data_IF_355446298259
#
_entry.id   IF_355446298259
#
_cell.length_a   1.000
_cell.length_b   1.000
_cell.length_c   1.000
_cell.angle_alpha   90.00
_cell.angle_beta   90.00
_cell.angle_gamma   90.00
#
_symmetry.space_group_name_H-M   'P 1'
#
loop_
_entity.id
_entity.type
_entity.pdbx_description
1 polymer ?
#
# COMPACT_ATOMS: atom_id res chain seq x y z
N UNK A 1 -6.43 -0.69 18.24
CA UNK A 1 -6.19 -1.25 16.53
C UNK A 1 -6.23 -2.70 17.56
N UNK A 2 -7.12 -3.85 16.86
CA UNK A 2 -6.67 -5.27 17.55
C UNK A 2 -5.63 -5.51 16.52
N UNK A 3 -5.10 -6.94 17.07
CA UNK A 3 -4.31 -7.49 16.20
C UNK A 3 -4.62 -8.20 14.81
N UNK A 4 -6.11 -8.42 14.88
CA UNK A 4 -7.06 -8.98 14.03
C UNK A 4 -6.78 -8.14 12.82
N UNK A 5 -7.27 -6.72 13.07
CA UNK A 5 -6.93 -5.52 11.95
C UNK A 5 -5.62 -5.39 11.15
N UNK A 6 -5.09 -5.78 11.76
CA UNK A 6 -3.82 -6.17 11.06
C UNK A 6 -3.23 -7.10 9.75
N UNK A 7 -3.76 -9.01 10.39
CA UNK A 7 -3.94 -9.40 9.49
C UNK A 7 -4.28 -9.55 8.43
N UNK A 8 -5.87 -8.81 8.12
CA UNK A 8 -6.90 -8.37 7.60
C UNK A 8 -6.33 -7.63 6.30
N UNK A 9 -5.46 -6.58 6.69
CA UNK A 9 -4.82 -5.46 5.76
C UNK A 9 -3.74 -6.21 5.29
N UNK A 10 -3.01 -7.06 5.94
CA UNK A 10 -1.96 -8.00 5.32
C UNK A 10 -2.41 -8.53 3.82
N UNK A 11 -3.75 -9.78 3.77
CA UNK A 11 -4.67 -9.73 3.07
C UNK A 11 -5.02 -9.41 1.97
N UNK A 12 -5.28 -7.97 2.02
CA UNK A 12 -5.33 -7.35 1.33
C UNK A 12 -4.64 -6.94 -0.04
N UNK A 13 -3.57 -6.55 0.57
CA UNK A 13 -1.94 -6.53 0.38
C UNK A 13 -1.50 -7.88 -0.52
N UNK A 14 -1.91 -8.80 -0.12
CA UNK A 14 -1.86 -10.09 -0.35
C UNK A 14 -2.44 -10.26 -1.61
N UNK A 15 -3.77 -10.03 -1.79
CA UNK A 15 -4.69 -9.74 -3.22
C UNK A 15 -4.42 -9.36 -3.81
N UNK A 16 -3.94 -8.16 -3.97
CA UNK A 16 -3.06 -7.07 -4.54
C UNK A 16 -1.92 -7.05 -5.33
N UNK A 17 -0.80 -8.59 -4.25
CA UNK A 17 0.53 -8.99 -5.52
C UNK A 17 0.05 -10.09 -5.62
N UNK A 18 -0.92 -11.60 -5.37
CA UNK A 18 -0.61 -12.17 -6.04
C UNK A 18 -1.84 -11.83 -7.35
N UNK A 19 -2.75 -11.36 -7.33
CA UNK A 19 -4.42 -11.58 -8.25
C UNK A 19 -4.28 -10.27 -8.85
N UNK A 20 -3.79 -9.46 -8.58
CA UNK A 20 -3.78 -7.60 -8.68
C UNK A 20 -3.97 -7.32 -10.06
N UNK A 21 -3.55 -8.32 -10.93
CA UNK A 21 -3.79 -8.43 -12.55
C UNK A 21 -5.13 -8.67 -12.74
N UNK A 22 -5.63 -9.20 -12.37
CA UNK A 22 -7.38 -9.37 -12.35
C UNK A 22 -7.89 -7.76 -12.39
N UNK A 23 -7.78 -6.94 -11.57
CA UNK A 23 -8.55 -5.58 -10.96
C UNK A 23 -7.69 -4.80 -10.94
N UNK A 24 -6.16 -4.25 -10.84
CA UNK A 24 -5.09 -3.44 -11.17
C UNK A 24 -4.75 -3.20 -12.45
N UNK A 25 -6.04 -2.27 -13.38
CA UNK A 25 -5.49 -2.30 -14.59
C UNK A 25 -4.79 -1.11 -15.28
N UNK A 26 -3.55 -0.79 -13.84
CA UNK A 26 -2.62 -0.35 -14.71
C UNK A 26 -1.57 -0.22 -13.57
N UNK A 27 -0.13 -0.80 -14.44
CA UNK A 27 1.47 -0.60 -14.07
C UNK A 27 1.54 0.66 -12.57
N UNK A 28 1.02 1.64 -12.94
CA UNK A 28 1.24 2.73 -12.03
C UNK A 28 0.53 2.66 -10.87
N UNK A 29 -0.82 2.13 -10.61
CA UNK A 29 -1.31 1.31 -9.54
C UNK A 29 -0.44 0.59 -8.71
N UNK A 30 0.22 -0.36 -9.15
CA UNK A 30 2.04 -1.34 -8.20
C UNK A 30 2.64 -0.25 -7.82
N UNK A 31 2.66 1.10 -8.95
CA UNK A 31 4.09 1.83 -8.21
C UNK A 31 3.56 2.79 -6.75
N UNK A 32 2.49 2.95 -7.10
CA UNK A 32 1.24 3.81 -5.67
C UNK A 32 1.48 2.17 -4.65
N UNK A 33 1.40 1.70 -5.24
CA UNK A 33 1.40 0.48 -4.09
C UNK A 33 2.56 -0.33 -3.49
N UNK A 34 3.25 0.01 -3.88
CA UNK A 34 5.22 -0.38 -3.55
C UNK A 34 5.77 0.96 -3.11
N UNK A 35 5.29 2.12 -3.14
CA UNK A 35 5.40 3.63 -2.46
C UNK A 35 4.64 3.29 -1.12
N UNK A 36 3.43 3.05 -1.31
CA UNK A 36 2.29 2.99 0.10
C UNK A 36 3.16 1.99 1.08
N UNK A 37 3.26 0.65 0.45
CA UNK A 37 3.84 -0.18 1.14
C UNK A 37 5.28 0.26 1.76
N UNK A 38 6.09 0.61 1.14
CA UNK A 38 7.36 1.40 1.89
C UNK A 38 7.31 2.49 3.05
N UNK A 39 5.67 3.08 2.65
CA UNK A 39 6.07 4.72 3.39
C UNK A 39 5.25 3.77 4.70
N UNK A 40 4.36 3.00 4.79
CA UNK A 40 3.98 2.72 5.90
C UNK A 40 4.54 1.26 6.63
N UNK A 41 5.80 0.85 6.27
CA UNK A 41 6.45 0.09 6.36
C UNK A 41 6.61 -0.35 8.43
N UNK A 42 6.21 0.86 9.13
CA UNK A 42 7.04 1.12 10.22
C UNK A 42 5.25 0.72 10.81
N UNK A 43 4.19 0.65 10.51
CA UNK A 43 3.20 -0.20 10.90
C UNK A 43 3.35 -1.67 10.59
N UNK A 44 3.63 -2.38 10.15
CA UNK A 44 3.76 -3.88 10.20
C UNK A 44 4.99 -4.48 10.64
N UNK A 45 5.91 -3.22 11.34
CA UNK A 45 7.25 -4.16 12.37
C UNK A 45 6.86 -4.67 13.42
N UNK A 46 5.34 -4.86 13.58
CA UNK A 46 5.07 -5.68 15.13
C UNK A 46 4.28 -6.30 14.55
N UNK A 47 3.90 -6.85 13.55
CA UNK A 47 3.47 -7.99 12.44
C UNK A 47 4.93 -9.20 12.34
N UNK A 48 5.99 -8.74 12.69
CA UNK A 48 7.03 -9.54 12.10
C UNK A 48 7.00 -11.11 12.48
N UNK A 49 6.29 -11.09 14.19
CA UNK A 49 5.58 -12.52 15.07
C UNK A 49 4.85 -13.46 13.23
N UNK A 50 4.25 -13.12 12.71
CA UNK A 50 3.04 -13.29 11.74
C UNK A 50 3.70 -13.87 10.39
N UNK A 51 5.20 -13.83 9.80
CA UNK A 51 6.04 -14.57 8.56
C UNK A 51 5.14 -14.38 7.15
N UNK A 52 4.40 -13.04 6.70
CA UNK A 52 4.12 -12.75 5.46
C UNK A 52 5.98 -12.12 5.05
N UNK A 53 6.65 -13.35 5.10
CA UNK A 53 8.09 -12.99 4.50
C UNK A 53 8.05 -12.36 2.60
N UNK A 54 6.80 -11.96 1.91
CA UNK A 54 6.55 -11.71 0.65
C UNK A 54 6.77 -9.94 1.33
N UNK A 55 5.88 -9.62 2.45
CA UNK A 55 5.78 -7.65 2.23
C UNK A 55 7.30 -7.43 2.81
N UNK A 56 7.96 -8.24 3.89
CA UNK A 56 9.18 -8.10 4.02
C UNK A 56 10.38 -7.67 3.30
N UNK A 57 10.21 -9.00 2.12
CA UNK A 57 10.78 -8.91 1.19
C UNK A 57 10.82 -7.90 0.04
N UNK A 58 9.55 -6.96 -0.40
CA UNK A 58 9.42 -6.17 -0.78
C UNK A 58 10.08 -4.84 0.02
N UNK A 59 9.85 -4.53 1.18
CA UNK A 59 10.35 -3.59 1.73
C UNK A 59 11.49 -3.35 1.91
N UNK A 60 12.64 -4.48 2.36
CA UNK A 60 13.58 -4.32 2.34
C UNK A 60 14.52 -4.24 0.88
N UNK A 61 14.11 -4.98 -0.26
CA UNK A 61 14.64 -4.49 -1.96
C UNK A 61 14.68 -3.25 -1.40
N UNK A 62 13.35 -2.52 -1.63
CA UNK A 62 13.45 -0.95 -2.31
C UNK A 62 13.91 0.06 -1.25
N UNK A 63 13.89 -0.10 0.47
CA UNK A 63 14.75 0.41 1.22
C UNK A 63 16.05 0.33 0.96
N UNK A 64 16.59 -0.96 0.60
CA UNK A 64 18.15 -0.45 0.12
C UNK A 64 18.11 -0.14 -1.50
N UNK A 65 17.39 -0.18 -1.89
CA UNK A 65 17.96 0.85 -3.54
C UNK A 65 17.45 1.93 -3.11
N UNK A 66 16.79 2.93 -2.50
CA UNK A 66 16.55 3.86 -2.00
C UNK A 66 17.45 4.30 -1.31
N UNK A 67 18.30 3.86 -0.19
CA UNK A 67 19.65 3.71 0.28
C UNK A 67 20.82 4.33 -0.38
N UNK A 68 20.66 3.34 -1.59
CA UNK A 68 21.48 3.13 -2.20
C UNK A 68 21.61 4.60 -3.42
N UNK A 69 20.42 5.35 -3.87
CA UNK A 69 19.82 6.21 -4.56
C UNK A 69 20.79 7.46 -3.83
N UNK A 70 20.41 7.44 -2.66
CA UNK A 70 20.40 8.42 -1.64
C UNK A 70 22.09 8.71 -1.42
N UNK A 71 22.90 7.87 -1.42
CA UNK A 71 24.23 7.65 -1.38
C UNK A 71 24.98 8.12 -2.86
N UNK A 72 24.18 7.63 -4.04
CA UNK A 72 24.82 7.69 -5.14
C UNK A 72 24.28 9.57 -5.34
N UNK A 73 23.51 10.00 -4.79
CA UNK A 73 23.05 11.60 -5.37
C UNK A 73 23.38 12.43 -4.19
N UNK A 74 24.30 11.75 -3.04
CA UNK A 74 24.36 12.85 -1.97
C UNK A 74 23.28 13.34 -1.26
N UNK A 75 21.96 12.78 -1.17
CA UNK A 75 20.65 13.33 -0.73
C UNK A 75 20.49 12.66 0.70
N UNK A 76 19.92 13.63 1.61
CA UNK A 76 19.81 12.77 3.15
C UNK A 76 18.26 12.42 3.36
N UNK A 77 17.56 12.62 2.38
CA UNK A 77 16.20 12.40 2.08
C UNK A 77 15.68 12.80 0.71
N UNK A 78 14.41 11.37 0.46
CA UNK A 78 14.23 11.44 -1.06
C UNK A 78 12.74 11.74 -1.17
N UNK A 79 11.99 12.29 -2.56
CA UNK A 79 11.16 12.72 -2.61
C UNK A 79 9.97 11.78 -3.12
N UNK A 80 8.89 11.86 -2.94
CA UNK A 80 7.72 10.58 -3.34
C UNK A 80 7.96 10.31 -4.95
N UNK A 81 8.54 11.51 -5.52
CA UNK A 81 8.44 11.71 -7.04
C UNK A 81 9.89 10.23 -7.42
N UNK A 82 11.21 10.54 -6.27
CA UNK A 82 12.70 9.75 -6.60
C UNK A 82 12.21 8.62 -6.30
N UNK A 83 11.11 8.02 -5.11
CA UNK A 83 11.03 6.99 -4.89
C UNK A 83 10.49 6.19 -5.37
N UNK A 84 9.58 6.72 -6.23
CA UNK A 84 8.23 6.37 -8.06
C UNK A 84 9.55 6.37 -8.74
N UNK A 85 10.47 6.42 -8.59
CA UNK A 85 11.60 6.72 -9.62
C UNK A 85 12.38 5.58 -9.51
N UNK A 86 12.99 5.06 -8.23
CA UNK A 86 13.28 3.93 -7.70
C UNK A 86 13.06 2.72 -7.91
N UNK A 87 11.47 3.10 -7.64
CA UNK A 87 10.31 1.91 -7.95
C UNK A 87 10.53 0.99 -9.30
N UNK A 88 10.02 1.76 -10.36
CA UNK A 88 10.07 1.42 -11.57
C UNK A 88 11.38 1.27 -12.29
N UNK A 89 12.20 1.57 -11.82
CA UNK A 89 13.90 1.04 -12.33
C UNK A 89 14.44 -0.40 -11.59
N UNK A 90 13.69 -0.89 -10.76
CA UNK A 90 13.77 -1.92 -9.81
C UNK A 90 12.76 -3.28 -9.89
N UNK A 91 11.56 -3.03 -10.87
CA UNK A 91 10.69 -4.24 -10.75
C UNK A 91 11.69 -5.43 -11.20
N UNK A 92 12.05 -5.60 -12.14
CA UNK A 92 13.05 -6.71 -12.68
C UNK A 92 14.05 -7.42 -11.73
N UNK A 93 14.42 -6.33 -10.45
CA UNK A 93 15.57 -7.36 -9.52
C UNK A 93 14.74 -7.90 -8.42
N UNK A 94 13.38 -7.12 -8.38
CA UNK A 94 12.29 -7.67 -7.19
C UNK A 94 12.08 -9.30 -7.37
N UNK A 95 12.46 -9.80 -7.06
CA UNK A 95 12.17 -11.39 -6.72
C UNK A 95 11.06 -11.84 -5.30
N UNK A 96 9.66 -12.08 -5.35
CA UNK A 96 8.95 -12.90 -4.76
C UNK A 96 9.15 -14.39 -4.41
N UNK A 97 9.52 -14.33 -3.47
CA UNK A 97 9.64 -16.22 -3.50
C UNK A 97 8.03 -16.77 -3.20
N UNK A 98 7.20 -17.22 -4.43
CA UNK A 98 6.11 -17.86 -4.02
C UNK A 98 6.08 -18.98 -3.23
N UNK A 99 5.39 -18.99 -1.82
CA UNK A 99 5.37 -20.03 -0.95
C UNK A 99 5.13 -21.12 -1.52
N UNK A 100 5.65 -22.49 -1.33
CA UNK A 100 5.75 -23.84 -1.93
C UNK A 100 4.48 -24.66 -1.55
N UNK A 101 4.02 -24.01 -0.38
CA UNK A 101 2.32 -24.80 0.09
C UNK A 101 1.20 -24.23 0.13
N UNK A 102 1.15 -23.70 -1.59
CA UNK A 102 -0.01 -22.84 -2.17
C UNK A 102 -0.85 -23.87 -2.87
N UNK A 103 0.27 -25.23 -3.02
CA UNK A 103 -0.21 -26.22 -3.95
C UNK A 103 -1.55 -27.38 -2.54
N UNK A 104 -1.18 -26.97 -1.33
CA UNK A 104 -2.33 -27.38 -1.08
C UNK A 104 -3.46 -27.00 -0.99
N UNK A 105 -4.69 -27.27 -1.55
CA UNK A 105 -5.51 -26.51 -1.24
C UNK A 105 -6.21 -26.92 0.12
N UNK A 106 -6.51 -25.37 0.97
CA UNK A 106 -7.14 -25.74 2.38
C UNK A 106 -8.63 -26.10 2.35
N UNK A 107 -8.68 -27.04 2.66
CA UNK A 107 -10.02 -27.72 2.30
C UNK A 107 -11.13 -26.97 2.56
N UNK A 108 -11.93 -26.97 1.78
CA UNK A 108 -12.86 -25.40 1.37
C UNK A 108 -13.64 -25.77 2.54
N UNK A 109 -13.77 -24.67 3.18
CA UNK A 109 -14.65 -24.15 4.20
C UNK A 109 -15.41 -22.93 4.13
N UNK A 110 -16.77 -23.21 4.42
CA UNK A 110 -17.54 -22.42 4.00
C UNK A 110 -17.45 -21.24 5.49
N UNK A 111 -16.61 -20.56 4.34
CA UNK A 111 -16.32 -19.40 5.54
C UNK A 111 -17.47 -18.41 5.26
N UNK A 112 -18.37 -18.13 6.53
CA UNK A 112 -19.70 -17.38 6.48
C UNK A 112 -18.64 -15.65 7.09
N UNK A 113 -17.73 -15.66 5.73
CA UNK A 113 -18.20 -14.05 5.57
C UNK A 113 -17.38 -13.25 4.91
N UNK A 114 -17.88 -12.25 4.08
CA UNK A 114 -16.77 -11.83 3.43
C UNK A 114 -16.60 -10.39 4.28
N UNK A 115 -16.82 -10.32 5.58
CA UNK A 115 -16.21 -9.13 6.35
C UNK A 115 -15.50 -8.40 6.22
N UNK A 116 -14.17 -8.56 5.98
CA UNK A 116 -13.35 -8.44 5.23
C UNK A 116 -13.12 -7.40 4.07
N UNK A 117 -14.17 -7.94 2.85
CA UNK A 117 -14.20 -7.08 1.72
C UNK A 117 -15.52 -6.13 1.63
N UNK A 118 -16.67 -6.32 2.66
CA UNK A 118 -17.67 -5.68 3.35
C UNK A 118 -17.06 -4.45 4.04
N UNK A 119 -15.82 -4.56 5.00
CA UNK A 119 -15.76 -3.55 5.61
C UNK A 119 -14.05 -2.32 4.93
N UNK A 120 -13.41 -3.92 4.21
CA UNK A 120 -13.07 -2.14 3.57
C UNK A 120 -13.53 -1.69 2.43
N UNK A 121 -14.41 -2.30 1.84
CA UNK A 121 -15.33 -1.40 0.71
C UNK A 121 -16.24 -0.39 1.72
N UNK A 122 -16.66 -0.34 3.03
CA UNK A 122 -17.61 0.66 3.32
C UNK A 122 -16.32 1.36 3.85
N UNK A 123 -15.57 0.70 4.30
CA UNK A 123 -14.22 2.16 5.05
C UNK A 123 -13.56 2.84 3.86
N UNK A 124 -13.34 2.60 2.73
CA UNK A 124 -12.96 3.02 1.48
C UNK A 124 -14.32 4.11 1.22
N UNK A 125 -15.13 3.51 0.97
CA UNK A 125 -16.47 4.19 0.97
C UNK A 125 -16.80 5.91 1.43
N UNK A 126 -16.47 5.39 3.32
CA UNK A 126 -17.05 6.41 3.78
C UNK A 126 -15.22 7.10 3.97
N UNK A 127 -14.44 6.95 3.98
CA UNK A 127 -13.34 7.47 3.42
C UNK A 127 -13.25 8.74 2.53
N UNK A 128 -13.50 8.06 1.16
CA UNK A 128 -13.62 8.71 -0.35
C UNK A 128 -14.69 9.70 -0.15
N UNK A 129 -15.81 9.34 0.41
CA UNK A 129 -16.59 10.63 0.99
C UNK A 129 -16.37 11.51 2.12
N UNK A 130 -15.55 11.33 2.81
CA UNK A 130 -14.86 12.15 3.53
C UNK A 130 -14.41 13.20 2.74
N UNK A 131 -13.40 12.90 2.50
CA UNK A 131 -12.13 13.37 1.25
C UNK A 131 -12.98 14.02 0.69
N UNK A 132 -13.94 14.09 -0.05
CA UNK A 132 -14.66 14.64 -1.06
C UNK A 132 -15.16 16.57 -0.12
N UNK A 133 -16.05 15.44 0.68
CA UNK A 133 -16.60 16.65 1.53
C UNK A 133 -15.49 18.03 1.91
N UNK A 134 -14.93 17.33 2.47
CA UNK A 134 -13.44 18.34 2.82
C UNK A 134 -12.70 19.06 2.24
N UNK A 135 -12.37 18.78 0.92
CA UNK A 135 -12.05 19.16 -0.20
C UNK A 135 -12.92 20.13 -1.04
N UNK A 136 -14.32 19.49 -0.53
CA UNK A 136 -15.10 20.61 -1.12
C UNK A 136 -15.16 21.90 0.05
N UNK A 137 -14.83 22.06 1.28
CA UNK A 137 -14.96 22.69 2.17
C UNK A 137 -13.75 23.77 2.37
N UNK A 138 -12.56 22.85 1.81
CA UNK A 138 -11.71 23.85 1.52
C UNK A 138 -11.55 24.79 0.68
N UNK A 139 -12.43 24.33 -0.38
CA UNK A 139 -12.49 25.28 -1.68
C UNK A 139 -13.59 26.52 -1.67
N UNK A 140 -14.34 26.42 -0.70
CA UNK A 140 -15.17 27.17 -0.38
C UNK A 140 -14.38 28.13 0.78
N UNK A 141 -13.86 27.69 1.67
CA UNK A 141 -12.90 28.56 1.95
C UNK A 141 -11.86 29.64 1.57
N UNK A 142 -11.66 28.81 0.18
CA UNK A 142 -10.64 29.55 -0.10
C UNK A 142 -11.30 30.58 -0.98
N UNK A 143 -12.23 30.40 -1.88
CA UNK A 143 -13.17 31.18 -2.08
C UNK A 143 -13.58 32.91 -1.49
N UNK A 144 -14.02 32.20 -0.03
CA UNK A 144 -14.39 33.37 0.92
C UNK A 144 -13.40 34.20 1.02
N UNK A 145 -12.06 33.80 1.36
CA UNK A 145 -10.55 34.55 1.66
C UNK A 145 -10.56 35.21 0.25
N UNK A 146 -10.64 35.09 -0.51
CA UNK A 146 -10.46 35.81 -2.16
C UNK A 146 -11.37 36.86 -2.11
N UNK A 147 -12.65 36.36 -1.69
CA UNK A 147 -14.03 37.59 -1.82
C UNK A 147 -13.76 38.78 -0.34
N UNK A 148 -12.86 38.43 0.78
CA UNK A 148 -12.47 39.54 1.98
C UNK A 148 -11.29 40.33 1.02
N UNK A 149 -10.54 39.76 0.53
CA UNK A 149 -9.42 40.91 0.09
C UNK A 149 -9.91 41.65 -1.09
N UNK A 150 -10.87 41.55 -1.93
CA UNK A 150 -11.08 42.62 -3.17
C UNK A 150 -12.07 43.83 -2.39
#
# INVERSE_FOLDING_TARGET
MNHANWVEVLEVFNMCILQGDSFLQSAGVYDDLYYELIRMHNLFQNLHEHGEHWLWSIVNHFNAKIAAFESANGLTSVTENQVLAVVRENYDSLTLRVHEDLDVPDSYVEEEDHLLFDTLVETVLKQTRKDCMDSSLQMQSYFHELSAIS
#
